data_IF_194039372223
#
_entry.id   IF_194039372223
#
_cell.length_a   1.000
_cell.length_b   1.000
_cell.length_c   1.000
_cell.angle_alpha   90.00
_cell.angle_beta   90.00
_cell.angle_gamma   90.00
#
_symmetry.space_group_name_H-M   'P 1'
#
loop_
_entity.id
_entity.type
_entity.pdbx_description
1 polymer ?
#
# COMPACT_ATOMS: atom_id res chain seq x y z
N UNK A 1 -3.90 -19.12 -25.52
CA UNK A 1 -4.44 -17.94 -25.27
C UNK A 1 -3.67 -17.45 -23.01
N UNK A 2 -2.11 -16.99 -23.35
CA UNK A 2 -1.75 -16.75 -22.37
C UNK A 2 -2.29 -15.89 -21.47
N UNK A 3 -2.62 -16.82 -19.92
CA UNK A 3 -3.52 -15.96 -18.70
C UNK A 3 -2.86 -15.85 -17.78
N UNK A 4 -2.15 -14.03 -17.72
CA UNK A 4 -1.45 -13.71 -16.36
C UNK A 4 -2.32 -13.25 -14.99
N UNK A 5 -2.28 -14.36 -14.09
CA UNK A 5 -2.99 -13.67 -12.63
C UNK A 5 -2.67 -12.08 -12.10
N UNK A 6 -3.08 -11.63 -11.94
CA UNK A 6 -2.78 -10.07 -10.76
C UNK A 6 -2.86 -10.61 -9.41
N UNK A 7 -2.06 -10.59 -8.99
CA UNK A 7 -2.11 -11.16 -7.30
C UNK A 7 -2.67 -9.78 -6.38
N UNK A 8 -3.15 -9.88 -5.13
CA UNK A 8 -3.59 -8.95 -4.14
C UNK A 8 -2.53 -8.00 -3.96
N UNK A 9 -1.29 -8.45 -3.75
CA UNK A 9 -0.01 -7.72 -3.32
C UNK A 9 0.82 -7.14 -4.69
N UNK A 10 0.33 -7.47 -5.59
CA UNK A 10 1.21 -7.20 -7.04
C UNK A 10 2.18 -5.77 -6.74
N UNK A 11 2.25 -5.09 -6.21
CA UNK A 11 3.04 -4.18 -6.30
C UNK A 11 3.87 -3.87 -4.88
N UNK A 12 3.84 -4.95 -4.39
CA UNK A 12 4.87 -5.18 -3.40
C UNK A 12 6.13 -5.87 -3.75
N UNK A 13 7.42 -5.16 -4.01
CA UNK A 13 8.76 -5.55 -4.14
C UNK A 13 9.69 -6.29 -3.28
N UNK A 14 10.36 -7.07 -3.49
CA UNK A 14 11.00 -7.87 -2.05
C UNK A 14 12.80 -7.24 -1.85
N UNK A 15 12.60 -6.72 -0.57
CA UNK A 15 13.88 -5.96 0.23
C UNK A 15 14.27 -6.92 1.08
N UNK A 16 15.75 -6.12 1.15
CA UNK A 16 16.32 -7.30 2.24
C UNK A 16 17.12 -6.32 3.24
N UNK A 17 16.12 -4.98 3.89
CA UNK A 17 16.57 -4.24 5.27
C UNK A 17 15.29 -3.54 4.90
N UNK A 18 15.02 -3.29 6.15
CA UNK A 18 14.21 -2.41 7.14
C UNK A 18 14.50 -1.96 8.26
N UNK A 19 13.90 -1.03 8.33
CA UNK A 19 13.60 0.16 9.98
C UNK A 19 13.24 -0.37 10.76
N UNK A 20 13.54 -1.13 11.95
CA UNK A 20 13.17 -1.97 12.51
C UNK A 20 11.65 -0.97 13.83
N UNK A 21 12.12 0.60 13.95
CA UNK A 21 11.30 1.34 14.37
C UNK A 21 10.26 1.44 14.18
N UNK A 22 9.63 1.03 12.86
CA UNK A 22 8.25 1.32 12.34
C UNK A 22 7.02 0.72 13.66
N UNK A 23 5.88 1.19 13.01
CA UNK A 23 5.23 0.56 14.12
C UNK A 23 4.12 -0.42 13.25
N UNK A 24 4.26 -1.50 13.39
CA UNK A 24 4.26 -3.03 13.26
C UNK A 24 2.92 -3.53 13.39
N UNK A 25 1.88 -3.35 12.52
CA UNK A 25 0.64 -4.25 12.95
C UNK A 25 0.73 -6.07 12.91
N UNK A 26 0.14 -6.61 13.56
CA UNK A 26 0.86 -8.17 13.75
C UNK A 26 -0.31 -8.89 13.24
N UNK A 27 -0.30 -10.01 12.28
CA UNK A 27 -0.88 -11.20 12.12
C UNK A 27 -0.62 -11.89 12.68
N UNK A 28 -1.11 -13.34 13.42
CA UNK A 28 -0.29 -14.50 13.88
C UNK A 28 -1.55 -15.37 13.52
N UNK A 29 -0.98 -16.26 12.87
CA UNK A 29 -1.71 -17.72 11.98
C UNK A 29 -1.15 -18.90 13.11
N UNK A 30 -1.93 -19.65 13.75
CA UNK A 30 -1.54 -20.83 14.42
C UNK A 30 -2.51 -21.72 14.00
N UNK A 31 -2.24 -23.48 14.00
CA UNK A 31 -2.75 -24.02 13.41
C UNK A 31 -2.42 -25.25 12.93
N UNK A 32 -3.06 -25.93 12.09
CA UNK A 32 -2.37 -27.66 11.70
C UNK A 32 -2.15 -27.12 10.40
N UNK A 33 -0.91 -27.15 9.99
CA UNK A 33 -0.31 -26.33 8.58
C UNK A 33 1.06 -26.88 8.24
N UNK A 34 1.34 -26.79 7.52
CA UNK A 34 3.04 -27.36 6.54
C UNK A 34 3.41 -25.68 6.10
N UNK A 35 4.65 -25.92 6.47
CA UNK A 35 5.38 -24.88 5.69
C UNK A 35 4.94 -24.20 3.97
N UNK A 36 4.60 -25.57 3.52
CA UNK A 36 4.45 -25.57 1.88
C UNK A 36 3.20 -24.84 1.64
N UNK A 37 1.74 -24.98 3.23
CA UNK A 37 0.99 -24.57 2.75
C UNK A 37 1.03 -22.93 3.32
N UNK A 38 1.77 -22.53 4.47
CA UNK A 38 2.52 -20.70 4.33
C UNK A 38 2.50 -20.18 3.24
N UNK A 39 3.15 -21.13 2.78
CA UNK A 39 4.38 -20.39 1.85
C UNK A 39 3.37 -20.15 0.20
N UNK A 40 2.00 -21.33 0.04
CA UNK A 40 1.35 -21.20 -0.77
C UNK A 40 0.94 -19.49 -0.44
N UNK A 41 0.11 -19.61 0.89
CA UNK A 41 -0.66 -18.41 1.10
C UNK A 41 0.23 -16.81 0.98
N UNK A 42 1.28 -16.79 1.26
CA UNK A 42 2.22 -15.74 0.80
C UNK A 42 2.00 -15.63 -0.81
N UNK A 43 2.80 -16.65 -1.42
CA UNK A 43 2.79 -16.41 -3.00
C UNK A 43 1.47 -16.26 -3.83
N UNK A 44 0.53 -16.67 -3.33
CA UNK A 44 -1.07 -16.22 -3.89
C UNK A 44 -1.02 -14.84 -3.66
N UNK A 45 -0.19 -14.14 -2.47
CA UNK A 45 -0.81 -12.67 -2.44
C UNK A 45 0.56 -12.42 -3.07
N UNK A 46 1.51 -12.52 -3.66
CA UNK A 46 2.63 -11.26 -3.98
C UNK A 46 3.15 -12.12 -5.28
N UNK A 47 4.00 -11.48 -5.68
CA UNK A 47 4.80 -12.05 -7.22
C UNK A 47 5.98 -12.16 -7.26
N UNK A 48 6.68 -11.62 -6.28
CA UNK A 48 7.99 -11.63 -6.27
C UNK A 48 8.81 -12.67 -5.50
N UNK A 49 8.29 -14.14 -5.31
CA UNK A 49 8.45 -14.53 -4.03
C UNK A 49 8.65 -16.27 -5.29
N UNK A 50 9.38 -17.25 -4.93
CA UNK A 50 9.35 -18.20 -5.49
C UNK A 50 8.72 -19.72 -5.54
N UNK A 51 8.17 -19.89 -6.72
CA UNK A 51 6.85 -20.52 -6.31
C UNK A 51 7.29 -21.83 -5.69
N UNK A 52 8.47 -22.25 -6.00
CA UNK A 52 9.28 -23.38 -5.17
C UNK A 52 8.88 -22.75 -3.54
N UNK A 53 8.48 -23.41 -2.48
CA UNK A 53 8.87 -23.88 -0.92
C UNK A 53 10.29 -23.64 -0.86
N UNK A 54 11.52 -22.88 -0.10
CA UNK A 54 12.42 -23.36 0.34
C UNK A 54 12.57 -24.89 1.56
N UNK A 55 13.69 -25.45 1.51
CA UNK A 55 13.78 -26.69 2.03
C UNK A 55 14.53 -25.92 3.20
N UNK A 56 14.11 -25.10 3.95
CA UNK A 56 14.35 -25.00 5.69
C UNK A 56 12.65 -24.90 6.68
N UNK A 57 13.26 -24.92 7.59
CA UNK A 57 12.54 -25.14 8.43
C UNK A 57 11.61 -23.83 9.06
N UNK A 58 12.34 -22.88 8.97
CA UNK A 58 11.66 -21.35 9.15
C UNK A 58 11.97 -20.65 7.65
N UNK A 59 10.77 -20.15 6.89
CA UNK A 59 11.14 -18.88 6.09
C UNK A 59 11.11 -17.52 6.65
N UNK A 60 11.48 -16.42 5.69
CA UNK A 60 11.17 -15.44 6.53
C UNK A 60 11.59 -14.48 5.11
N UNK A 61 10.26 -13.59 5.01
CA UNK A 61 10.25 -12.68 3.53
C UNK A 61 10.23 -11.37 3.75
N UNK A 62 11.20 -10.37 3.09
CA UNK A 62 10.77 -8.82 3.78
C UNK A 62 10.43 -8.13 2.42
N UNK A 63 9.06 -7.28 1.98
CA UNK A 63 8.39 -6.71 0.74
C UNK A 63 8.29 -5.18 1.08
N UNK A 64 8.48 -4.67 -0.10
CA UNK A 64 7.73 -3.04 0.26
C UNK A 64 7.45 -2.83 -1.04
N UNK A 65 6.04 -2.01 -0.83
CA UNK A 65 4.81 -1.24 -1.46
C UNK A 65 5.95 -0.14 -2.08
N UNK A 66 5.25 -0.42 -3.44
CA UNK A 66 5.86 0.96 -4.39
C UNK A 66 4.79 2.28 -4.42
N UNK A 67 3.52 1.63 -3.99
CA UNK A 67 2.28 2.54 -4.40
C UNK A 67 2.01 3.73 -2.62
N UNK A 68 2.04 2.44 -1.94
CA UNK A 68 2.03 3.26 -0.56
C UNK A 68 3.21 3.58 0.32
N UNK A 69 3.53 4.72 -0.17
CA UNK A 69 4.61 5.69 0.56
C UNK A 69 5.67 4.25 0.70
N UNK A 70 6.45 3.15 0.52
CA UNK A 70 6.92 2.53 0.98
C UNK A 70 6.71 1.45 2.28
N UNK A 71 5.47 1.36 2.04
CA UNK A 71 5.19 0.26 3.80
C UNK A 71 5.93 -1.06 3.52
N UNK A 72 6.27 -1.54 4.08
CA UNK A 72 6.77 -2.72 4.43
C UNK A 72 6.09 -3.97 5.16
N UNK A 73 6.21 -5.04 4.60
CA UNK A 73 5.58 -6.60 4.68
C UNK A 73 6.52 -7.23 5.38
N UNK A 74 6.48 -7.94 6.56
CA UNK A 74 7.60 -8.99 7.16
C UNK A 74 6.60 -10.17 7.01
N UNK A 75 7.52 -11.22 6.53
CA UNK A 75 6.68 -12.24 6.59
C UNK A 75 7.34 -13.39 7.06
N UNK A 76 7.19 -14.14 8.34
CA UNK A 76 8.02 -15.38 9.19
C UNK A 76 6.73 -16.52 8.90
N UNK A 77 7.45 -17.66 8.74
CA UNK A 77 6.32 -18.83 8.95
C UNK A 77 7.34 -19.84 8.58
N UNK A 78 6.80 -20.82 9.47
CA UNK A 78 7.10 -22.25 9.86
C UNK A 78 6.04 -23.07 10.07
N UNK A 79 6.67 -24.55 9.77
CA UNK A 79 5.12 -25.10 10.94
C UNK A 79 4.22 -24.89 11.36
N UNK A 80 2.74 -25.12 11.30
CA UNK A 80 2.33 -24.93 12.64
C UNK A 80 2.18 -23.27 13.12
N UNK A 81 2.24 -22.48 12.55
CA UNK A 81 3.15 -21.06 13.14
C UNK A 81 3.47 -19.99 11.84
N UNK A 82 2.68 -19.01 11.59
CA UNK A 82 2.78 -18.13 10.56
C UNK A 82 2.86 -16.92 11.06
N UNK A 83 3.55 -15.51 10.97
CA UNK A 83 3.28 -14.49 11.62
C UNK A 83 4.16 -13.22 10.23
N UNK A 84 2.92 -12.57 10.22
CA UNK A 84 2.85 -11.44 9.40
C UNK A 84 3.01 -10.13 10.05
N UNK A 85 3.85 -9.04 9.41
CA UNK A 85 3.76 -7.43 10.15
C UNK A 85 4.03 -7.10 8.90
N UNK A 86 3.24 -5.43 9.10
CA UNK A 86 3.15 -4.63 8.50
C UNK A 86 2.42 -3.43 9.04
N UNK A 87 3.40 -1.82 8.51
CA UNK A 87 2.74 -0.66 8.82
C UNK A 87 1.57 -0.52 8.51
N UNK A 88 1.30 -1.23 6.93
CA UNK A 88 -0.14 -1.04 6.40
C UNK A 88 -1.02 -2.16 7.29
N UNK A 89 -2.31 -1.40 7.80
CA UNK A 89 -3.29 -2.18 7.98
C UNK A 89 -3.86 -2.91 7.20
N UNK A 90 -4.14 -1.95 5.83
CA UNK A 90 -4.36 -2.56 4.84
C UNK A 90 -4.06 -3.69 4.80
N UNK A 91 -2.59 -3.85 3.81
CA UNK A 91 -2.23 -5.21 3.70
C UNK A 91 -2.24 -5.89 4.56
N UNK A 92 -2.11 -6.15 6.26
CA UNK A 92 -2.59 -6.94 6.73
C UNK A 92 -3.40 -7.65 6.69
N UNK A 93 -4.74 -7.15 6.67
CA UNK A 93 -6.29 -7.21 6.22
C UNK A 93 -6.35 -8.12 4.82
N UNK A 94 -6.00 -7.27 3.74
CA UNK A 94 -5.75 -8.27 2.43
C UNK A 94 -5.26 -9.86 2.70
N UNK A 95 -3.79 -10.19 3.51
CA UNK A 95 -3.35 -11.37 3.72
C UNK A 95 -4.34 -11.94 4.23
N UNK A 96 -4.72 -11.54 5.86
CA UNK A 96 -5.84 -12.19 6.68
C UNK A 96 -6.85 -13.26 5.53
N UNK A 97 -7.84 -12.32 4.80
CA UNK A 97 -9.11 -12.48 3.94
C UNK A 97 -8.43 -12.98 2.73
N UNK A 98 -7.10 -13.59 2.43
CA UNK A 98 -6.60 -14.37 1.27
C UNK A 98 -6.33 -15.85 2.32
N UNK A 99 -5.63 -15.56 3.25
CA UNK A 99 -5.55 -16.83 4.34
C UNK A 99 -7.04 -17.60 5.09
N UNK A 100 -7.58 -16.47 5.28
CA UNK A 100 -8.99 -17.22 5.27
C UNK A 100 -9.97 -17.81 4.31
N UNK A 101 -9.36 -17.29 3.14
CA UNK A 101 -10.34 -17.74 1.90
C UNK A 101 -9.07 -19.49 1.75
N UNK A 102 -8.28 -19.32 1.86
CA UNK A 102 -7.81 -20.60 1.52
C UNK A 102 -7.55 -21.38 2.47
N UNK A 103 -7.85 -21.36 3.65
CA UNK A 103 -7.88 -22.72 4.86
C UNK A 103 -9.50 -22.86 4.65
N UNK A 104 -10.14 -21.87 4.41
CA UNK A 104 -11.68 -22.86 4.27
C UNK A 104 -12.10 -23.45 2.97
N UNK A 105 -11.23 -22.92 1.92
CA UNK A 105 -11.33 -23.94 0.51
C UNK A 105 -9.98 -25.15 1.20
N UNK A 106 -9.58 -25.52 2.19
CA UNK A 106 -8.26 -26.80 2.38
C UNK A 106 -8.93 -27.01 3.62
N UNK A 107 -10.68 -27.01 4.21
CA UNK A 107 -10.40 -27.21 5.42
C UNK A 107 -9.40 -27.36 6.61
N UNK A 108 -8.90 -26.48 6.31
CA UNK A 108 -7.53 -26.36 7.74
C UNK A 108 -8.25 -25.33 8.55
N UNK A 109 -7.47 -26.18 10.03
CA UNK A 109 -8.14 -25.60 11.43
C UNK A 109 -7.18 -24.76 11.51
N UNK A 110 -7.25 -23.28 11.29
CA UNK A 110 -5.99 -22.14 11.94
C UNK A 110 -7.15 -21.37 12.95
N UNK A 111 -6.51 -20.72 13.84
CA UNK A 111 -6.59 -19.63 14.35
C UNK A 111 -5.72 -18.41 14.30
N UNK A 112 -6.34 -17.35 13.78
CA UNK A 112 -5.85 -15.91 13.68
C UNK A 112 -6.04 -14.95 14.57
N UNK A 113 -5.11 -14.18 14.94
CA UNK A 113 -5.16 -13.62 15.75
C UNK A 113 -4.06 -12.03 15.14
N UNK A 114 -5.23 -10.98 15.46
CA UNK A 114 -4.63 -9.45 14.50
C UNK A 114 -4.22 -8.52 15.49
N UNK A 115 -3.29 -7.89 15.84
CA UNK A 115 -3.07 -6.89 16.53
C UNK A 115 -2.81 -5.35 15.74
N UNK A 116 -3.53 -4.50 16.14
CA UNK A 116 -3.14 -3.34 15.19
C UNK A 116 -2.55 -2.31 16.19
N UNK A 117 -1.63 -1.47 15.63
CA UNK A 117 -1.14 -0.05 16.36
C UNK A 117 -1.74 0.81 15.65
N UNK A 118 -2.71 1.52 16.60
CA UNK A 118 -3.19 3.13 16.00
C UNK A 118 -1.59 3.90 15.30
N UNK A 119 -0.86 4.02 15.92
CA UNK A 119 0.30 4.58 15.21
C UNK A 119 0.90 4.25 14.18
N UNK A 120 0.23 3.02 13.32
CA UNK A 120 0.19 2.72 12.14
C UNK A 120 0.06 3.61 11.05
N UNK A 121 -1.57 3.61 11.64
CA UNK A 121 -2.27 4.71 10.52
C UNK A 121 -1.51 5.90 10.33
N UNK A 122 -1.62 6.80 11.48
CA UNK A 122 -0.64 8.00 11.56
C UNK A 122 0.91 7.95 11.02
N UNK A 123 1.38 7.08 10.99
CA UNK A 123 2.19 6.57 10.28
C UNK A 123 2.43 6.29 8.31
N UNK A 124 1.32 5.83 8.20
CA UNK A 124 1.15 5.66 6.87
C UNK A 124 0.52 6.76 6.33
N UNK A 125 -0.36 7.74 6.96
CA UNK A 125 -0.74 8.73 6.39
C UNK A 125 0.57 9.79 6.35
N UNK A 126 1.26 10.09 7.22
CA UNK A 126 2.62 10.84 6.86
C UNK A 126 3.45 10.08 6.07
N UNK A 127 3.49 9.15 5.27
CA UNK A 127 4.08 8.72 4.21
C UNK A 127 3.63 8.90 3.58
N UNK A 128 2.14 9.33 3.24
CA UNK A 128 1.11 9.63 1.88
C UNK A 128 1.37 11.72 1.91
N UNK A 129 1.27 11.72 2.90
CA UNK A 129 1.04 13.64 2.58
C UNK A 129 2.01 14.13 2.06
N UNK A 130 3.24 14.20 2.05
CA UNK A 130 4.14 14.55 1.36
C UNK A 130 3.89 14.63 -0.67
N UNK A 131 3.09 13.26 -1.10
CA UNK A 131 2.93 13.26 -2.59
C UNK A 131 1.51 14.04 -2.44
N UNK A 132 0.98 14.20 -1.99
CA UNK A 132 -0.42 14.69 -2.32
C UNK A 132 -0.31 16.46 -2.01
N UNK A 133 0.93 16.88 -0.83
CA UNK A 133 0.97 18.31 -0.96
C UNK A 133 2.11 18.55 -2.40
N UNK A 134 2.77 17.80 -3.11
CA UNK A 134 3.00 17.96 -4.09
C UNK A 134 1.76 18.07 -5.31
N UNK A 135 1.22 16.96 -5.08
CA UNK A 135 -0.06 16.66 -6.29
C UNK A 135 -0.55 18.06 -6.24
N UNK A 136 -1.02 18.48 -4.88
CA UNK A 136 -2.05 19.46 -4.76
C UNK A 136 -1.40 20.90 -5.57
N UNK A 137 -0.19 21.14 -5.22
CA UNK A 137 0.78 22.06 -5.72
C UNK A 137 0.82 22.29 -8.00
N UNK A 138 1.18 20.79 -8.05
CA UNK A 138 1.17 20.62 -9.22
C UNK A 138 -0.24 21.22 -9.96
N UNK A 139 -1.48 20.57 -9.38
CA UNK A 139 -1.93 20.94 -9.84
C UNK A 139 -2.37 22.80 -9.53
N UNK A 140 -2.22 23.44 -8.82
CA UNK A 140 -2.65 25.08 -8.62
C UNK A 140 -1.52 25.50 -9.43
N UNK A 141 -0.25 25.09 -10.05
CA UNK A 141 0.47 25.20 -10.50
C UNK A 141 -0.02 25.08 -12.06
N UNK A 142 -0.71 24.16 -12.43
CA UNK A 142 -1.08 24.10 -14.07
C UNK A 142 -1.67 24.55 -14.38
N UNK A 143 -3.39 24.82 -13.24
CA UNK A 143 -4.41 25.94 -13.47
C UNK A 143 -4.20 27.58 -13.49
N UNK A 144 -3.01 27.53 -12.86
CA UNK A 144 -2.59 29.09 -12.86
C UNK A 144 -1.25 29.37 -14.29
N UNK A 145 -0.94 28.26 -14.93
CA UNK A 145 0.04 28.44 -15.72
C UNK A 145 -1.34 28.45 -17.20
N UNK A 146 -2.61 27.40 -17.07
CA UNK A 146 -3.49 27.94 -18.17
C UNK A 146 -3.49 29.52 -18.46
N UNK A 147 -4.47 29.93 -17.37
CA UNK A 147 -5.21 30.97 -16.88
C UNK A 147 -3.79 32.19 -17.40
N UNK A 148 -2.60 32.08 -16.67
CA UNK A 148 -1.76 33.11 -17.86
C UNK A 148 -1.27 32.98 -19.26
N UNK A 149 -1.50 31.58 -19.79
CA UNK A 149 -1.91 31.55 -20.99
C UNK A 149 -2.78 32.15 -22.09
N UNK A 150 -4.10 31.98 -21.04
CA UNK A 150 -5.32 33.16 -21.95
C UNK A 150 -4.83 34.29 -21.79
N UNK A 151 -4.49 34.77 -20.63
CA UNK A 151 -3.70 36.10 -20.54
C UNK A 151 -2.63 36.56 -22.09
N UNK A 152 -1.69 36.01 -21.81
CA UNK A 152 -0.45 35.97 -22.96
C UNK A 152 -1.14 36.24 -24.09
N UNK A 153 -2.00 35.24 -24.58
CA UNK A 153 -2.97 35.07 -25.82
C UNK A 153 -3.79 36.70 -26.07
N UNK A 154 -4.32 36.63 -24.92
CA UNK A 154 -5.44 38.33 -25.03
C UNK A 154 -4.61 39.76 -25.08
N UNK A 155 -3.09 39.42 -24.70
CA UNK A 155 -2.63 41.08 -24.23
C UNK A 155 -1.21 41.10 -25.29
N UNK A 156 -0.12 40.10 -25.55
CA UNK A 156 0.72 39.92 -26.65
C UNK A 156 1.77 40.61 -25.39
N UNK A 157 1.58 40.85 -24.38
CA UNK A 157 2.97 41.66 -23.49
C UNK A 157 2.54 40.94 -21.86
N UNK A 158 4.05 40.43 -21.49
CA UNK A 158 4.05 39.75 -20.15
C UNK A 158 4.73 40.83 -19.12
N UNK A 159 5.11 42.06 -19.53
CA UNK A 159 5.67 42.80 -18.97
C UNK A 159 5.34 43.12 -17.72
N UNK A 160 3.93 43.15 -17.20
CA UNK A 160 3.06 42.82 -16.59
C UNK A 160 2.97 42.34 -15.22
N UNK A 161 3.67 40.95 -15.81
CA UNK A 161 3.43 39.96 -14.84
C UNK A 161 4.84 39.45 -13.84
N UNK A 162 4.89 38.89 -12.40
CA UNK A 162 6.28 39.10 -11.61
C UNK A 162 6.32 38.01 -12.27
N UNK A 163 8.26 37.92 -12.09
CA UNK A 163 9.01 37.00 -12.79
C UNK A 163 9.01 35.41 -12.62
N UNK A 164 7.68 35.21 -10.80
CA UNK A 164 7.28 33.89 -10.30
C UNK A 164 6.55 33.42 -11.53
N UNK A 165 5.72 34.01 -12.00
CA UNK A 165 4.46 34.50 -12.60
C UNK A 165 4.96 33.88 -14.47
N UNK A 166 6.18 34.70 -14.56
CA UNK A 166 6.83 33.81 -15.95
C UNK A 166 7.48 32.63 -15.67
N UNK A 167 8.00 32.46 -14.56
CA UNK A 167 8.76 30.76 -14.91
C UNK A 167 7.72 30.36 -14.98
N UNK A 168 6.69 30.18 -14.40
CA UNK A 168 5.03 29.16 -14.58
C UNK A 168 4.77 29.01 -16.13
N UNK A 169 4.35 30.71 -16.28
CA UNK A 169 3.78 30.29 -17.33
C UNK A 169 5.16 29.76 -18.72
N UNK A 170 6.05 29.81 -18.63
CA UNK A 170 7.47 29.02 -19.41
C UNK A 170 7.41 27.50 -18.80
N UNK A 171 6.86 27.03 -17.89
CA UNK A 171 6.90 25.66 -17.90
C UNK A 171 5.55 24.88 -18.45
N UNK A 172 4.51 26.05 -18.96
CA UNK A 172 2.90 25.59 -18.94
C UNK A 172 3.10 23.71 -19.39
N UNK A 173 3.81 23.68 -20.39
CA UNK A 173 3.88 22.62 -21.23
C UNK A 173 4.41 21.45 -20.36
N UNK A 174 5.51 21.42 -19.44
CA UNK A 174 5.61 20.46 -18.99
C UNK A 174 5.10 20.24 -17.27
N UNK A 175 4.81 21.19 -17.06
CA UNK A 175 3.53 20.97 -15.76
C UNK A 175 2.30 20.00 -16.54
N UNK A 176 1.44 20.53 -18.12
CA UNK A 176 0.36 19.39 -18.11
C UNK A 176 0.72 17.99 -18.11
N UNK A 177 2.20 17.96 -19.12
CA UNK A 177 2.79 16.46 -18.86
C UNK A 177 2.95 15.69 -18.01
N UNK A 178 3.50 16.34 -17.25
CA UNK A 178 3.45 16.31 -15.61
C UNK A 178 2.43 15.68 -15.15
N UNK A 179 1.48 16.93 -14.72
CA UNK A 179 -0.16 16.60 -14.68
C UNK A 179 -0.36 15.22 -15.19
N UNK A 180 -0.70 15.08 -16.16
CA UNK A 180 -1.26 13.96 -17.45
C UNK A 180 -0.62 12.32 -17.01
N UNK A 181 0.64 12.76 -16.66
CA UNK A 181 1.77 11.42 -16.30
C UNK A 181 1.14 10.86 -14.94
N UNK A 182 0.85 12.19 -14.19
CA UNK A 182 1.10 11.76 -12.66
C UNK A 182 -0.70 11.43 -11.81
N UNK A 183 -1.23 11.93 -13.02
CA UNK A 183 -2.79 12.08 -12.37
C UNK A 183 -3.05 10.25 -12.20
N UNK A 184 -3.06 9.27 -12.38
CA UNK A 184 -3.34 7.59 -12.24
C UNK A 184 -2.25 7.43 -11.17
N UNK A 185 -1.31 8.20 -10.67
CA UNK A 185 -0.96 7.64 -9.46
C UNK A 185 -1.38 8.06 -8.18
N UNK A 186 -1.80 9.70 -8.64
CA UNK A 186 -2.65 9.93 -7.58
C UNK A 186 -3.48 9.50 -7.24
N UNK A 187 -4.90 8.86 -8.34
CA UNK A 187 -6.05 7.71 -8.14
C UNK A 187 -5.72 6.73 -7.64
N UNK A 188 -4.55 6.71 -7.23
CA UNK A 188 -3.79 4.90 -7.16
C UNK A 188 -3.79 5.84 -5.27
N UNK A 189 -3.01 6.68 -5.05
CA UNK A 189 -3.02 6.77 -3.83
C UNK A 189 -4.00 7.71 -2.83
N UNK A 190 -5.15 8.50 -4.02
CA UNK A 190 -6.40 8.21 -2.78
C UNK A 190 -7.18 6.99 -3.03
N UNK A 191 -7.22 6.17 -3.60
CA UNK A 191 -7.77 4.73 -3.59
C UNK A 191 -6.82 4.27 -1.96
N UNK A 192 -5.83 4.24 -2.34
CA UNK A 192 -5.07 3.39 -0.58
C UNK A 192 -5.40 4.33 0.35
N UNK A 193 -5.85 5.48 0.73
CA UNK A 193 -6.24 6.32 1.61
C UNK A 193 -7.51 5.77 2.12
N UNK A 194 -8.68 5.91 0.57
CA UNK A 194 -9.89 5.05 1.09
C UNK A 194 -9.94 3.68 1.79
N UNK A 195 -8.85 3.03 1.17
CA UNK A 195 -8.87 1.53 1.60
C UNK A 195 -7.90 1.48 2.92
N UNK A 196 -7.44 2.64 3.49
CA UNK A 196 -7.27 2.79 4.71
C UNK A 196 -8.00 3.25 5.88
N UNK A 197 -8.73 3.96 4.87
CA UNK A 197 -10.16 4.34 6.16
C UNK A 197 -11.34 3.58 6.24
N UNK A 198 -11.52 2.56 5.48
CA UNK A 198 -12.48 0.92 5.57
C UNK A 198 -11.93 0.44 6.70
N UNK A 199 -10.71 -0.19 7.10
CA UNK A 199 -10.41 -0.83 8.04
C UNK A 199 -10.51 -0.01 9.23
N UNK A 200 -10.25 1.22 9.35
CA UNK A 200 -10.41 2.17 10.47
C UNK A 200 -11.68 1.94 11.05
N UNK A 201 -12.50 2.02 10.27
CA UNK A 201 -14.30 1.72 10.84
C UNK A 201 -14.07 0.42 11.01
N UNK A 202 -13.82 -0.67 10.03
CA UNK A 202 -14.13 -2.22 10.76
C UNK A 202 -13.70 -2.35 11.68
N UNK A 203 -12.48 -1.28 12.40
CA UNK A 203 -11.75 -1.98 14.41
C UNK A 203 -12.33 -1.04 15.07
N UNK A 204 -12.80 -0.09 14.47
CA UNK A 204 -14.03 0.44 15.75
C UNK A 204 -15.30 -0.06 15.95
N UNK A 205 -15.30 -0.94 14.94
CA UNK A 205 -16.79 -1.48 15.14
C UNK A 205 -16.38 -2.83 15.53
N UNK A 206 -15.42 -3.26 15.54
CA UNK A 206 -14.66 -4.87 16.00
C UNK A 206 -13.73 -4.78 17.73
N UNK A 207 -14.42 -3.83 18.33
CA UNK A 207 -13.61 -4.16 19.40
C UNK A 207 -14.04 -5.05 20.04
N UNK A 208 -13.41 -6.33 20.37
CA UNK A 208 -13.51 -7.09 21.26
C UNK A 208 -14.45 -8.31 21.15
N UNK A 209 -13.86 -9.61 20.59
CA UNK A 209 -13.95 -10.69 20.86
C UNK A 209 -15.07 -11.41 21.88
N UNK A 210 -16.05 -12.20 21.05
CA UNK A 210 -16.53 -13.24 21.81
C UNK A 210 -15.68 -13.76 22.67
N UNK A 211 -15.99 -14.06 23.92
CA UNK A 211 -15.71 -14.55 24.90
C UNK A 211 -17.28 -14.99 25.73
N UNK A 212 -18.08 -15.82 25.39
CA UNK A 212 -18.85 -16.27 26.45
C UNK A 212 -19.15 -18.07 25.97
N UNK A 213 -18.19 -18.84 26.40
CA UNK A 213 -18.61 -20.30 27.09
C UNK A 213 -19.15 -20.31 28.08
N UNK A 214 -19.83 -20.98 28.21
CA UNK A 214 -20.84 -21.54 29.37
C UNK A 214 -21.22 -22.63 29.09
#
# INVERSE_FOLDING_TARGET
>A
MRSYPIKPLALHERVHEFDPACPMNILTVNGEFTIGEAHQWLTSCVSQIPERCPAIDQASFMLKSTENGGTVLHAVYSDNNAIYKSDSVSTIIIIRDVISRMTTSRKLRVHMSLDIHKESIEHTLKLIHPKMEYFAELVKQTELAKGLREIEASFEDTSFLSPDLVVILRRHDELLNELAAKKTTFDRTLGVITDLYFPKCYINNTKITTNKID
#
